data_IF_285458316415
#
_entry.id   IF_285458316415
#
_cell.length_a   1.000
_cell.length_b   1.000
_cell.length_c   1.000
_cell.angle_alpha   90.00
_cell.angle_beta   90.00
_cell.angle_gamma   90.00
#
_symmetry.space_group_name_H-M   'P 1'
#
loop_
_entity.id
_entity.type
_entity.pdbx_description
1 polymer ?
#
# COMPACT_ATOMS: atom_id res chain seq x y z
N UNK A 1 -16.18 -6.46 28.04
CA UNK A 1 -15.63 -5.84 26.69
C UNK A 1 -15.74 -6.84 25.88
N UNK A 2 -16.46 -6.60 24.84
CA UNK A 2 -15.75 -7.59 23.68
C UNK A 2 -14.92 -6.69 22.34
N UNK A 3 -13.95 -7.32 22.15
CA UNK A 3 -12.87 -7.10 21.23
C UNK A 3 -12.54 -7.76 19.71
N UNK A 4 -13.11 -7.19 18.97
CA UNK A 4 -12.78 -7.43 17.56
C UNK A 4 -11.06 -6.84 16.77
N UNK A 5 -10.29 -7.44 16.73
CA UNK A 5 -9.30 -7.20 15.97
C UNK A 5 -9.56 -6.51 14.65
N UNK A 6 -10.47 -7.19 13.85
CA UNK A 6 -10.61 -7.07 12.44
C UNK A 6 -12.23 -7.65 12.29
N UNK A 7 -13.12 -7.32 11.41
CA UNK A 7 -14.21 -7.69 11.31
C UNK A 7 -14.51 -7.53 9.91
N UNK A 8 -14.44 -6.54 8.81
CA UNK A 8 -14.30 -6.57 7.50
C UNK A 8 -14.26 -7.81 6.71
N UNK A 9 -13.01 -9.04 6.92
CA UNK A 9 -12.26 -10.17 6.42
C UNK A 9 -13.22 -11.41 6.42
N UNK A 10 -13.74 -11.11 7.50
CA UNK A 10 -14.76 -12.52 8.10
C UNK A 10 -16.32 -12.50 8.45
N UNK A 11 -17.43 -13.55 7.47
CA UNK A 11 -18.57 -13.01 7.85
C UNK A 11 -18.59 -13.35 9.57
N UNK A 12 -18.25 -13.94 10.17
CA UNK A 12 -18.34 -14.32 11.61
C UNK A 12 -18.28 -12.75 12.51
N UNK A 13 -17.17 -12.57 11.76
CA UNK A 13 -17.20 -10.94 12.34
C UNK A 13 -17.89 -9.84 12.30
N UNK A 14 -18.36 -9.58 10.64
CA UNK A 14 -19.51 -9.13 10.26
C UNK A 14 -20.27 -9.65 10.99
N UNK A 15 -21.34 -10.57 11.26
CA UNK A 15 -22.74 -10.25 12.09
C UNK A 15 -22.21 -10.29 13.20
N UNK A 16 -21.27 -10.75 14.26
CA UNK A 16 -20.87 -10.60 15.63
C UNK A 16 -20.78 -8.57 15.98
N UNK A 17 -20.23 -8.12 14.56
CA UNK A 17 -20.36 -6.70 14.74
C UNK A 17 -21.95 -5.91 14.79
N UNK A 18 -22.50 -6.73 14.00
CA UNK A 18 -24.36 -5.97 14.06
C UNK A 18 -25.36 -6.76 15.19
N UNK A 19 -24.31 -7.16 15.99
CA UNK A 19 -25.19 -7.97 17.48
C UNK A 19 -24.35 -7.45 19.12
N UNK A 20 -25.29 -6.88 19.62
CA UNK A 20 -25.18 -6.71 20.92
C UNK A 20 -24.64 -8.10 21.95
N UNK A 21 -23.53 -8.23 21.85
CA UNK A 21 -22.59 -9.24 22.63
C UNK A 21 -22.06 -8.94 23.70
N UNK A 22 -21.52 -7.53 24.22
CA UNK A 22 -21.25 -7.24 25.36
C UNK A 22 -21.45 -5.51 25.53
N UNK A 23 -21.70 -4.94 26.87
CA UNK A 23 -22.11 -3.88 27.05
C UNK A 23 -21.19 -2.71 26.45
N UNK A 24 -20.06 -2.93 26.36
CA UNK A 24 -18.89 -2.36 25.11
C UNK A 24 -18.30 -3.16 24.10
N UNK A 25 -18.06 -2.89 23.00
CA UNK A 25 -17.67 -3.49 21.87
C UNK A 25 -16.94 -2.73 21.32
N UNK A 26 -15.87 -3.06 20.91
CA UNK A 26 -14.54 -2.21 20.19
C UNK A 26 -13.86 -3.35 18.71
N UNK A 27 -13.55 -2.46 18.12
CA UNK A 27 -12.98 -2.61 16.70
C UNK A 27 -11.37 -2.15 16.97
N UNK A 28 -10.36 -2.68 15.95
CA UNK A 28 -9.11 -2.01 15.92
C UNK A 28 -8.64 -1.92 14.30
N UNK A 29 -7.75 -1.78 14.14
CA UNK A 29 -7.05 -1.29 12.90
C UNK A 29 -7.26 -2.29 11.57
N UNK A 30 -7.37 -3.49 12.05
CA UNK A 30 -7.47 -4.91 11.17
C UNK A 30 -8.98 -4.06 9.90
N UNK A 31 -9.99 -3.75 10.77
CA UNK A 31 -11.01 -3.02 9.64
C UNK A 31 -10.39 -1.12 9.45
N UNK A 32 -9.64 -1.09 8.27
CA UNK A 32 -9.22 0.15 8.21
C UNK A 32 -10.22 1.43 8.45
N UNK A 33 -11.47 1.46 8.33
CA UNK A 33 -12.78 2.18 8.09
C UNK A 33 -13.44 2.03 9.25
N UNK A 34 -14.48 3.11 9.64
CA UNK A 34 -15.90 2.80 10.21
C UNK A 34 -16.82 1.77 9.68
N UNK A 35 -17.60 1.16 11.35
CA UNK A 35 -18.33 0.35 10.76
C UNK A 35 -19.68 0.50 10.38
N UNK A 36 -20.13 1.95 10.85
CA UNK A 36 -21.75 2.00 10.81
C UNK A 36 -22.44 1.50 11.92
N UNK A 37 -22.15 0.54 12.80
CA UNK A 37 -22.62 -0.36 13.45
C UNK A 37 -23.14 0.45 14.74
N UNK A 38 -24.55 0.15 14.96
CA UNK A 38 -24.97 1.12 16.30
C UNK A 38 -24.88 -0.06 17.54
N UNK A 39 -23.86 -1.02 17.43
CA UNK A 39 -23.44 -2.19 17.97
C UNK A 39 -21.64 -2.13 18.04
N UNK A 40 -21.01 -0.89 18.17
CA UNK A 40 -19.78 -0.72 18.33
C UNK A 40 -19.31 0.61 18.55
N UNK A 41 -19.02 1.15 20.11
CA UNK A 41 -18.85 2.40 20.33
C UNK A 41 -17.62 2.88 19.79
N UNK A 42 -16.03 1.56 19.90
CA UNK A 42 -14.94 2.68 19.73
C UNK A 42 -13.97 1.59 18.97
N UNK A 43 -13.74 3.06 18.31
CA UNK A 43 -12.41 2.24 16.82
C UNK A 43 -10.91 2.68 18.08
N UNK A 44 -10.00 1.62 17.91
CA UNK A 44 -8.81 1.55 18.45
C UNK A 44 -7.69 1.74 17.03
N UNK A 45 -7.23 2.92 16.72
CA UNK A 45 -6.28 3.39 15.70
C UNK A 45 -5.05 4.03 16.32
N UNK A 46 -3.99 4.14 15.29
CA UNK A 46 -2.75 4.69 16.07
C UNK A 46 -3.11 6.44 15.55
N UNK A 47 -2.74 7.46 16.08
CA UNK A 47 -3.02 8.67 15.94
C UNK A 47 -2.84 9.14 13.91
N UNK A 48 -1.73 8.50 13.76
CA UNK A 48 -0.55 9.09 12.44
C UNK A 48 -1.46 8.51 11.39
N UNK A 49 -2.74 7.72 11.52
CA UNK A 49 -3.12 6.59 10.84
C UNK A 49 -4.56 7.52 10.34
N UNK A 50 -5.16 8.34 10.87
CA UNK A 50 -6.27 9.24 11.28
C UNK A 50 -6.28 10.41 10.27
N UNK A 51 -6.62 10.15 9.01
CA UNK A 51 -6.91 11.53 8.03
C UNK A 51 -7.73 12.59 8.62
N UNK A 52 -9.35 11.88 8.85
CA UNK A 52 -10.40 12.82 9.67
C UNK A 52 -11.46 11.64 10.35
N UNK A 53 -11.64 12.61 11.63
CA UNK A 53 -12.24 11.74 12.46
C UNK A 53 -14.12 11.79 11.99
N UNK A 54 -13.97 12.76 10.93
CA UNK A 54 -15.17 13.03 10.64
C UNK A 54 -15.92 11.74 9.54
N UNK A 55 -15.12 10.50 9.50
CA UNK A 55 -15.17 9.32 8.75
C UNK A 55 -15.81 8.20 9.39
N UNK A 56 -15.67 8.67 11.02
CA UNK A 56 -16.51 7.44 11.88
C UNK A 56 -17.46 7.76 12.33
N UNK A 57 -18.31 6.72 12.68
CA UNK A 57 -19.59 6.92 13.88
C UNK A 57 -19.04 6.54 14.83
N UNK A 58 -18.05 5.69 15.18
CA UNK A 58 -17.54 5.56 16.04
C UNK A 58 -16.92 6.48 17.56
N UNK A 59 -16.56 6.32 18.26
CA UNK A 59 -15.38 7.08 19.27
C UNK A 59 -13.76 6.50 18.99
N UNK A 60 -12.88 7.56 18.66
CA UNK A 60 -11.99 7.00 18.04
C UNK A 60 -10.98 6.86 19.66
N UNK A 61 -10.53 5.87 20.01
CA UNK A 61 -9.68 5.24 20.63
C UNK A 61 -7.94 5.29 20.27
N UNK A 62 -7.48 6.73 20.46
CA UNK A 62 -6.27 6.71 19.65
C UNK A 62 -5.35 6.51 20.62
N UNK A 63 -4.57 5.57 19.60
CA UNK A 63 -2.94 5.18 20.54
C UNK A 63 -1.96 6.48 19.77
N UNK A 64 -0.86 6.49 20.62
CA UNK A 64 0.40 6.81 20.18
C UNK A 64 0.82 6.35 18.98
N UNK A 65 1.91 7.05 17.84
CA UNK A 65 2.06 6.54 16.39
C UNK A 65 2.90 5.45 17.30
N UNK A 66 3.53 4.32 16.74
CA UNK A 66 4.58 3.53 17.37
C UNK A 66 3.80 2.41 18.31
N UNK A 67 2.55 2.51 18.47
CA UNK A 67 2.05 1.43 19.65
C UNK A 67 1.57 0.45 19.05
N UNK A 68 1.69 -0.10 17.85
CA UNK A 68 1.66 -1.42 17.67
C UNK A 68 3.37 -1.26 16.55
N UNK A 69 3.92 -1.88 16.97
CA UNK A 69 5.11 -1.73 16.02
C UNK A 69 5.02 -2.96 14.85
N UNK A 70 5.49 -2.57 13.79
CA UNK A 70 5.81 -4.23 13.12
C UNK A 70 6.82 -4.74 13.06
N UNK A 71 6.03 -6.35 13.55
CA UNK A 71 7.06 -7.73 13.72
C UNK A 71 7.35 -8.13 12.46
N UNK A 72 8.43 -7.94 11.64
CA UNK A 72 8.55 -9.24 10.40
C UNK A 72 8.18 -10.24 10.41
N UNK A 73 7.63 -11.01 9.53
CA UNK A 73 7.33 -12.73 8.86
C UNK A 73 8.39 -13.26 9.47
N UNK A 74 8.51 -13.98 10.00
CA UNK A 74 9.41 -15.48 9.81
C UNK A 74 10.06 -15.84 8.77
N UNK A 75 9.25 -15.35 7.50
CA UNK A 75 9.32 -16.07 6.13
C UNK A 75 10.15 -14.30 5.11
N UNK A 76 10.22 -13.43 6.19
CA UNK A 76 10.54 -12.50 5.56
C UNK A 76 12.58 -12.42 5.26
N UNK A 77 13.60 -12.07 4.52
CA UNK A 77 14.66 -12.28 3.97
C UNK A 77 15.09 -11.69 5.75
N UNK A 78 16.02 -12.97 5.53
CA UNK A 78 17.17 -12.11 6.99
C UNK A 78 18.28 -11.12 5.94
N UNK A 79 18.76 -11.26 4.73
CA UNK A 79 19.76 -10.19 4.24
C UNK A 79 18.92 -10.18 3.12
N UNK A 80 19.10 -8.62 2.26
CA UNK A 80 18.18 -8.23 0.97
C UNK A 80 19.91 -7.70 0.52
N UNK A 81 20.19 -8.07 -0.97
CA UNK A 81 20.95 -7.80 -1.72
C UNK A 81 20.38 -6.61 -2.47
N UNK A 82 20.82 -5.26 -2.10
CA UNK A 82 19.71 -4.47 -2.52
C UNK A 82 20.45 -4.28 -3.85
N UNK A 83 19.69 -4.13 -4.81
CA UNK A 83 19.78 -3.52 -6.29
C UNK A 83 19.43 -2.37 -6.73
N UNK A 84 20.52 -1.19 -6.66
CA UNK A 84 20.79 -0.06 -7.59
C UNK A 84 20.68 0.18 -8.60
N UNK A 85 19.96 0.24 -9.76
CA UNK A 85 20.59 0.21 -10.85
C UNK A 85 20.34 1.67 -10.96
N UNK A 86 21.45 2.58 -11.87
CA UNK A 86 22.00 3.94 -11.38
C UNK A 86 21.18 4.61 -12.79
N UNK A 87 20.94 3.86 -14.16
CA UNK A 87 20.48 4.91 -15.43
C UNK A 87 19.91 2.81 -16.11
N UNK A 88 19.07 2.69 -15.86
CA UNK A 88 17.83 1.61 -16.06
C UNK A 88 16.86 2.23 -17.31
N UNK A 89 17.70 1.61 -18.50
CA UNK A 89 16.60 2.25 -19.79
C UNK A 89 15.45 2.06 -20.02
N UNK A 90 14.71 0.78 -19.00
CA UNK A 90 13.39 0.91 -18.12
C UNK A 90 13.23 0.96 -17.21
N UNK A 91 12.38 1.55 -16.55
CA UNK A 91 12.00 1.69 -15.21
C UNK A 91 10.85 1.12 -14.61
N UNK A 92 11.20 -0.30 -13.98
CA UNK A 92 10.56 -1.19 -13.55
C UNK A 92 9.95 -0.61 -12.47
N UNK A 93 8.32 -0.10 -12.34
CA UNK A 93 8.10 0.12 -11.33
C UNK A 93 6.85 -1.19 -11.02
N UNK A 94 6.94 -1.17 -9.52
CA UNK A 94 6.39 -2.49 -9.21
C UNK A 94 4.97 -2.10 -7.84
N UNK A 95 4.29 -2.92 -8.28
CA UNK A 95 2.41 -2.44 -8.22
C UNK A 95 2.13 -3.89 -6.80
N UNK A 96 2.56 -3.82 -5.58
CA UNK A 96 2.07 -5.09 -4.41
C UNK A 96 0.56 -4.54 -4.67
N UNK A 97 -0.33 -5.80 -4.84
CA UNK A 97 -1.71 -5.26 -4.72
C UNK A 97 -2.16 -6.65 -4.78
N UNK A 98 -3.59 -6.56 -4.35
CA UNK A 98 -4.48 -7.55 -4.03
C UNK A 98 -5.72 -7.11 -5.42
N UNK A 99 -5.89 -8.24 -5.92
CA UNK A 99 -7.29 -7.95 -6.97
C UNK A 99 -8.32 -7.01 -6.70
N UNK A 100 -8.40 -7.08 -5.42
CA UNK A 100 -9.49 -5.93 -4.87
C UNK A 100 -9.51 -4.18 -5.01
N UNK A 101 -8.04 -4.43 -4.93
CA UNK A 101 -7.65 -2.93 -5.07
C UNK A 101 -7.23 -2.49 -6.57
N UNK A 102 -7.59 -3.18 -7.35
CA UNK A 102 -7.51 -2.64 -8.88
C UNK A 102 -8.80 -2.06 -9.58
N UNK A 103 -8.95 -1.19 -9.49
CA UNK A 103 -10.16 -0.19 -9.97
C UNK A 103 -9.16 0.21 -11.43
N UNK A 104 -11.00 1.20 -11.88
CA UNK A 104 -10.78 1.78 -13.36
C UNK A 104 -9.46 3.12 -13.27
N UNK A 105 -9.99 3.94 -12.04
CA UNK A 105 -9.07 4.88 -11.70
C UNK A 105 -7.77 4.93 -11.69
N UNK A 106 -7.40 4.23 -10.95
CA UNK A 106 -5.71 3.55 -10.26
C UNK A 106 -5.07 3.16 -11.68
N UNK A 107 -5.89 2.56 -12.57
CA UNK A 107 -5.24 1.74 -13.91
C UNK A 107 -5.13 2.83 -14.70
N UNK A 108 -6.49 3.77 -15.16
CA UNK A 108 -5.89 5.39 -15.60
C UNK A 108 -4.94 6.58 -15.56
N UNK A 109 -4.45 6.34 -13.90
CA UNK A 109 -3.37 7.01 -13.54
C UNK A 109 -2.05 6.21 -13.76
N UNK A 110 -2.04 4.94 -13.86
CA UNK A 110 -0.55 4.45 -14.76
C UNK A 110 -0.66 4.50 -15.65
N UNK A 111 -1.96 4.33 -16.71
CA UNK A 111 -1.71 4.73 -18.10
C UNK A 111 -1.28 6.23 -18.32
N UNK A 112 -1.86 7.58 -17.51
CA UNK A 112 -1.21 8.66 -17.61
C UNK A 112 0.24 8.84 -17.47
N UNK A 113 1.15 8.12 -15.86
CA UNK A 113 2.42 8.25 -15.61
C UNK A 113 2.80 7.73 -16.89
N UNK A 114 2.39 6.37 -17.63
CA UNK A 114 3.11 6.07 -18.98
C UNK A 114 3.07 6.48 -20.28
N UNK A 115 1.96 7.32 -20.48
CA UNK A 115 1.93 8.01 -21.51
C UNK A 115 2.69 9.52 -21.52
N UNK A 116 2.85 9.85 -20.24
CA UNK A 116 3.21 11.55 -20.38
C UNK A 116 4.48 11.41 -19.57
N UNK A 117 5.55 10.32 -19.25
CA UNK A 117 7.12 10.34 -18.93
C UNK A 117 7.57 10.50 -19.81
N UNK A 118 8.90 10.73 -19.83
CA UNK A 118 10.10 11.20 -20.86
C UNK A 118 11.10 9.63 -20.90
N UNK A 119 10.47 8.83 -19.81
CA UNK A 119 11.61 7.47 -19.84
C UNK A 119 10.28 6.42 -20.30
N UNK A 120 11.09 5.45 -20.73
CA UNK A 120 10.18 4.15 -20.70
C UNK A 120 9.71 3.87 -18.85
N UNK A 121 8.94 2.93 -19.10
CA UNK A 121 8.66 2.33 -18.07
C UNK A 121 7.42 1.32 -18.17
N UNK A 122 7.75 0.22 -17.14
CA UNK A 122 7.32 -1.02 -17.54
C UNK A 122 6.69 -1.78 -15.85
N UNK A 123 5.19 -1.53 -15.65
CA UNK A 123 4.51 -1.93 -14.36
C UNK A 123 4.38 -3.63 -13.98
N UNK A 124 4.94 -3.75 -12.95
CA UNK A 124 5.16 -5.23 -12.33
C UNK A 124 4.06 -5.20 -11.56
N UNK A 125 2.96 -5.94 -11.74
CA UNK A 125 1.50 -6.35 -10.45
C UNK A 125 2.01 -7.59 -10.03
N UNK A 126 2.38 -7.82 -8.99
CA UNK A 126 2.66 -8.25 -7.86
C UNK A 126 1.35 -8.65 -7.43
N UNK A 127 0.27 -9.61 -8.09
CA UNK A 127 -0.99 -9.57 -7.56
C UNK A 127 -1.61 -10.59 -6.25
N UNK A 128 -1.78 -10.37 -4.92
CA UNK A 128 -2.90 -11.35 -4.59
C UNK A 128 -3.60 -11.86 -5.03
N UNK A 129 -4.70 -12.84 -4.45
CA UNK A 129 -5.80 -13.59 -4.86
C UNK A 129 -5.83 -13.62 -6.31
N UNK A 130 -4.94 -13.21 -7.25
CA UNK A 130 -4.70 -13.46 -8.47
C UNK A 130 -4.39 -15.29 -8.89
N UNK A 131 -5.05 -15.85 -8.92
CA UNK A 131 -4.81 -17.15 -9.26
C UNK A 131 -6.10 -18.37 -10.48
N UNK A 132 -5.58 -19.48 -11.31
CA UNK A 132 -6.53 -19.78 -11.66
C UNK A 132 -7.34 -19.26 -12.42
N UNK A 133 -8.50 -19.51 -12.64
CA UNK A 133 -9.19 -19.03 -14.03
C UNK A 133 -9.35 -17.64 -13.96
N UNK A 134 -9.08 -16.88 -12.75
CA UNK A 134 -9.37 -15.51 -13.07
C UNK A 134 -8.20 -14.61 -13.05
N UNK A 135 -6.89 -15.24 -13.06
CA UNK A 135 -6.04 -14.48 -13.38
C UNK A 135 -5.71 -14.03 -14.91
N UNK A 136 -6.06 -14.90 -15.86
CA UNK A 136 -6.68 -14.25 -17.69
C UNK A 136 -7.22 -13.19 -17.66
N UNK A 137 -8.45 -13.34 -16.41
CA UNK A 137 -9.44 -11.65 -17.04
C UNK A 137 -8.70 -10.27 -15.91
N UNK A 138 -7.98 -10.59 -14.99
CA UNK A 138 -7.57 -9.33 -14.25
C UNK A 138 -6.10 -9.11 -15.29
N UNK A 139 -5.46 -9.95 -15.96
CA UNK A 139 -4.01 -9.91 -16.61
C UNK A 139 -5.11 -8.66 -17.58
N UNK A 140 -6.05 -9.30 -18.60
CA UNK A 140 -6.47 -8.60 -19.51
C UNK A 140 -7.18 -6.99 -19.75
N UNK A 141 -7.66 -7.00 -17.88
CA UNK A 141 -7.83 -5.97 -17.34
C UNK A 141 -7.03 -5.18 -17.17
N UNK A 142 -5.92 -5.24 -16.75
CA UNK A 142 -4.75 -4.20 -16.63
C UNK A 142 -4.11 -4.25 -18.30
N UNK A 143 -3.88 -5.45 -19.16
CA UNK A 143 -3.71 -4.94 -20.17
C UNK A 143 -4.41 -4.04 -20.88
N UNK A 144 -5.54 -3.78 -20.72
CA UNK A 144 -6.50 -3.06 -21.61
C UNK A 144 -6.24 -1.55 -21.38
N UNK A 145 -5.60 -1.15 -20.39
CA UNK A 145 -4.97 0.05 -20.08
C UNK A 145 -3.44 0.59 -20.37
N UNK A 146 -2.87 -0.82 -20.10
CA UNK A 146 -1.16 -0.32 -20.30
C UNK A 146 -0.50 -1.32 -20.99
N UNK A 147 -1.53 -2.08 -22.19
CA UNK A 147 -1.06 -2.88 -22.98
C UNK A 147 0.32 -3.84 -22.60
N UNK A 148 1.59 -3.74 -23.61
CA UNK A 148 2.69 -4.35 -23.33
C UNK A 148 3.13 -3.63 -22.44
N UNK A 149 2.98 -2.41 -21.88
CA UNK A 149 4.65 -2.12 -21.16
C UNK A 149 3.34 -2.34 -19.98
N UNK A 150 3.20 -3.22 -19.40
CA UNK A 150 2.40 -4.50 -17.99
C UNK A 150 2.86 -5.66 -17.91
N UNK A 151 3.33 -6.25 -16.92
CA UNK A 151 3.19 -7.57 -16.58
C UNK A 151 2.29 -8.25 -15.42
N UNK A 152 1.11 -8.89 -15.55
CA UNK A 152 0.26 -9.04 -14.24
C UNK A 152 1.12 -10.73 -13.93
N UNK A 153 1.68 -10.71 -12.75
CA UNK A 153 2.27 -11.88 -11.90
C UNK A 153 1.27 -12.74 -11.27
N UNK A 154 0.91 -13.92 -11.43
CA UNK A 154 -0.32 -13.99 -10.70
C UNK A 154 0.27 -14.47 -8.85
N UNK A 155 -0.71 -14.94 -8.40
CA UNK A 155 -0.36 -14.99 -6.78
C UNK A 155 0.44 -16.17 -6.62
N UNK A 156 1.53 -15.79 -6.39
CA UNK A 156 2.90 -16.59 -5.76
C UNK A 156 3.44 -16.95 -4.03
N UNK A 157 3.97 -17.77 -4.06
CA UNK A 157 4.62 -17.63 -2.62
C UNK A 157 5.68 -16.15 -2.22
N UNK A 158 5.40 -16.32 -0.90
CA UNK A 158 5.91 -14.97 -0.20
C UNK A 158 7.73 -14.32 -1.04
N UNK A 159 8.29 -15.70 -1.20
CA UNK A 159 9.51 -15.29 -1.57
C UNK A 159 9.83 -14.71 -3.44
N UNK A 160 8.60 -15.28 -3.94
CA UNK A 160 8.41 -15.42 -5.40
C UNK A 160 8.02 -13.97 -5.14
N UNK A 161 6.99 -13.58 -4.97
CA UNK A 161 6.42 -12.37 -4.54
C UNK A 161 7.40 -11.29 -4.09
N UNK A 162 8.37 -10.98 -3.43
CA UNK A 162 9.27 -10.53 -2.56
C UNK A 162 10.34 -10.44 -4.17
N UNK A 163 10.84 -11.32 -4.90
CA UNK A 163 11.71 -11.60 -6.28
C UNK A 163 11.21 -10.50 -6.90
N UNK A 164 9.85 -10.64 -7.37
CA UNK A 164 8.85 -9.41 -8.76
C UNK A 164 9.60 -8.35 -7.80
N UNK A 165 9.19 -7.72 -6.95
CA UNK A 165 9.18 -6.35 -6.52
C UNK A 165 10.77 -5.77 -6.31
N UNK A 166 11.82 -7.03 -5.88
CA UNK A 166 13.40 -6.89 -5.84
C UNK A 166 13.67 -6.32 -7.43
N UNK A 167 13.01 -6.57 -8.43
CA UNK A 167 13.71 -6.00 -9.66
C UNK A 167 13.22 -5.14 -10.25
N UNK A 168 12.27 -4.43 -9.17
CA UNK A 168 11.93 -2.91 -9.85
C UNK A 168 12.74 -1.67 -8.84
N UNK A 169 12.24 -0.75 -9.53
CA UNK A 169 13.08 0.57 -9.14
C UNK A 169 12.69 1.33 -8.49
N UNK A 170 11.12 1.47 -8.28
CA UNK A 170 10.57 2.23 -7.18
C UNK A 170 8.95 1.28 -7.43
N UNK A 171 7.97 1.48 -6.26
CA UNK A 171 7.16 1.35 -6.43
C UNK A 171 5.88 2.61 -6.65
N UNK A 172 4.29 2.07 -7.23
CA UNK A 172 3.45 3.20 -6.55
C UNK A 172 1.79 2.37 -6.34
N UNK A 173 1.63 2.66 -4.99
CA UNK A 173 0.63 2.22 -4.22
C UNK A 173 -0.55 2.81 -4.88
N UNK A 174 -1.31 1.54 -4.72
CA UNK A 174 -3.06 1.07 -5.03
C UNK A 174 -3.81 2.65 -4.46
N UNK A 175 -4.82 3.31 -5.14
CA UNK A 175 -5.85 4.40 -4.24
C UNK A 175 -7.57 3.72 -4.94
N UNK A 176 -8.04 4.10 -4.30
CA UNK A 176 -7.92 5.15 -3.06
C UNK A 176 -7.84 4.04 -1.33
N UNK A 177 -8.14 2.66 -1.67
CA UNK A 177 -7.32 1.83 -0.61
C UNK A 177 -5.76 1.32 -0.74
N UNK A 178 -5.22 2.14 0.11
CA UNK A 178 -3.22 1.79 0.14
C UNK A 178 -2.76 1.14 0.52
N UNK A 179 -1.68 0.81 0.61
CA UNK A 179 -0.39 -1.00 0.55
C UNK A 179 -0.33 -1.50 2.17
N UNK A 180 -0.27 -0.36 2.95
CA UNK A 180 -0.09 -0.98 4.46
C UNK A 180 1.03 -2.03 4.23
N UNK A 181 1.04 -2.87 4.60
CA UNK A 181 1.98 -4.26 4.09
C UNK A 181 3.07 -4.20 3.34
N UNK A 182 2.46 -3.89 2.23
CA UNK A 182 3.40 -3.69 0.77
C UNK A 182 4.44 -2.48 0.84
N UNK A 183 3.80 -1.49 1.64
CA UNK A 183 4.84 -0.27 1.81
C UNK A 183 5.97 -1.57 2.89
N UNK A 184 5.89 -1.60 3.70
CA UNK A 184 7.05 -2.95 4.72
C UNK A 184 7.77 -3.66 3.33
N UNK A 185 7.20 -4.51 2.64
CA UNK A 185 7.89 -5.32 1.73
C UNK A 185 8.59 -4.43 0.54
N UNK A 186 8.21 -2.81 0.47
CA UNK A 186 8.40 -1.96 -0.53
C UNK A 186 10.24 -1.42 0.45
N UNK A 187 10.04 -1.25 1.66
CA UNK A 187 11.20 -0.76 2.65
C UNK A 187 12.31 -1.80 2.62
N UNK A 188 11.73 -2.88 3.04
CA UNK A 188 12.57 -4.12 3.64
C UNK A 188 13.26 -4.54 1.61
N UNK A 189 12.57 -4.56 0.71
CA UNK A 189 13.66 -4.68 -0.52
C UNK A 189 14.19 -3.48 -0.94
N UNK A 190 14.35 -2.21 -0.04
CA UNK A 190 14.79 -0.90 -0.30
C UNK A 190 14.64 0.14 -1.45
N UNK A 191 13.16 -0.11 -1.52
CA UNK A 191 12.46 0.71 -2.67
C UNK A 191 11.89 1.92 -1.80
N UNK A 192 11.85 3.18 -3.22
CA UNK A 192 10.94 3.94 -2.36
C UNK A 192 9.83 4.14 -3.28
N UNK A 193 8.62 4.65 -2.77
CA UNK A 193 7.28 4.70 -3.70
C UNK A 193 6.30 5.89 -3.67
N UNK A 194 5.43 5.88 -4.10
CA UNK A 194 4.52 7.30 -4.37
C UNK A 194 3.00 6.54 -3.66
N UNK A 195 2.66 7.26 -2.43
CA UNK A 195 0.74 7.38 -2.22
C UNK A 195 0.66 8.05 -2.97
N UNK A 196 -0.99 7.76 -2.52
CA UNK A 196 -2.52 9.02 -2.72
C UNK A 196 -3.14 8.77 -1.07
N UNK A 197 -2.99 9.84 -0.60
CA UNK A 197 -3.47 10.13 0.79
C UNK A 197 -4.94 10.44 0.64
N UNK A 198 -5.58 10.34 2.04
CA UNK A 198 -7.43 10.56 1.67
C UNK A 198 -7.88 10.90 3.19
N UNK A 199 -8.91 11.04 3.45
CA UNK A 199 -9.50 11.10 4.85
C UNK A 199 -9.49 9.53 5.51
N UNK A 200 -9.96 8.41 5.06
CA UNK A 200 -9.93 7.42 5.26
C UNK A 200 -9.09 6.88 6.18
N UNK A 201 -9.03 6.06 7.21
CA UNK A 201 -7.68 5.14 7.53
C UNK A 201 -7.26 4.31 6.40
N UNK A 202 -7.93 3.85 5.94
CA UNK A 202 -7.59 2.80 4.88
C UNK A 202 -6.57 3.82 3.55
N UNK A 203 -6.84 5.44 2.86
CA UNK A 203 -6.46 5.92 2.30
C UNK A 203 -4.90 6.60 3.06
N UNK A 204 -5.23 6.83 4.65
CA UNK A 204 -4.28 7.47 5.22
C UNK A 204 -2.94 6.84 5.32
N UNK A 205 -3.21 5.67 5.83
CA UNK A 205 -2.07 5.27 6.86
C UNK A 205 -0.63 4.89 5.87
N UNK A 206 -0.85 5.14 4.20
CA UNK A 206 0.32 5.06 3.59
C UNK A 206 1.14 6.22 3.92
N UNK A 207 0.28 7.40 4.22
CA UNK A 207 1.26 8.55 4.92
C UNK A 207 1.64 8.43 5.65
N UNK A 208 0.72 8.08 6.89
CA UNK A 208 1.34 7.67 8.23
C UNK A 208 2.82 7.03 7.92
N UNK A 209 3.08 5.75 7.23
CA UNK A 209 4.16 4.96 7.26
C UNK A 209 5.32 5.88 6.86
N UNK A 210 4.40 6.40 5.19
CA UNK A 210 5.85 7.10 4.76
C UNK A 210 6.59 8.80 5.62
N UNK A 211 5.47 9.28 6.75
CA UNK A 211 6.40 10.40 7.55
C UNK A 211 6.74 9.22 8.60
N UNK A 212 6.57 8.35 9.36
CA UNK A 212 7.43 7.35 9.97
C UNK A 212 8.83 7.03 9.71
N UNK A 213 8.76 6.87 8.14
CA UNK A 213 10.07 6.87 7.27
C UNK A 213 11.28 7.83 6.92
N UNK A 214 10.60 9.17 7.64
CA UNK A 214 10.98 10.20 7.30
C UNK A 214 11.21 10.88 5.56
N UNK A 215 10.38 10.36 4.79
CA UNK A 215 10.18 10.24 3.72
C UNK A 215 9.68 11.41 3.70
N UNK A 216 10.56 12.58 2.29
CA UNK A 216 9.95 13.64 1.59
C UNK A 216 8.57 14.09 1.82
N UNK A 217 7.74 14.68 1.84
CA UNK A 217 6.13 15.28 1.99
C UNK A 217 5.92 14.58 0.19
N UNK A 218 6.35 15.38 -0.57
CA UNK A 218 6.56 15.10 -2.33
C UNK A 218 5.95 13.65 -2.70
N UNK A 219 6.43 12.74 -2.04
CA UNK A 219 6.16 11.29 -2.15
C UNK A 219 4.65 11.02 -1.87
N UNK A 220 3.56 11.86 -1.31
CA UNK A 220 2.54 12.01 -0.75
C UNK A 220 1.43 12.54 -1.48
N UNK A 221 1.06 12.01 -2.07
CA UNK A 221 0.11 12.97 -2.97
C UNK A 221 -1.40 13.06 -2.45
N UNK A 222 -1.76 14.10 -3.06
CA UNK A 222 -3.37 14.80 -2.72
C UNK A 222 -4.01 14.47 -3.37
N UNK A 223 -3.94 14.47 -4.69
CA UNK A 223 -4.62 14.18 -5.72
C UNK A 223 -4.24 13.30 -6.86
N UNK A 224 -4.98 12.95 -7.64
CA UNK A 224 -4.50 12.23 -8.83
C UNK A 224 -3.44 12.64 -9.50
N UNK A 225 -4.10 14.05 -9.74
CA UNK A 225 -2.95 14.55 -10.66
C UNK A 225 -1.45 14.54 -10.08
N UNK A 226 -1.85 15.24 -9.22
CA UNK A 226 -0.07 15.03 -8.09
C UNK A 226 0.34 13.61 -7.89
N UNK A 227 -0.53 12.49 -7.79
CA UNK A 227 0.39 10.89 -7.82
C UNK A 227 0.49 10.99 -9.11
N UNK A 228 0.17 11.10 -10.66
CA UNK A 228 0.77 11.06 -11.69
C UNK A 228 2.15 11.85 -11.65
N UNK A 229 1.90 13.28 -11.48
CA UNK A 229 3.19 13.96 -11.63
C UNK A 229 4.20 13.68 -10.62
N UNK A 230 4.25 13.33 -9.37
CA UNK A 230 5.14 12.77 -8.52
C UNK A 230 5.63 10.66 -9.04
N UNK A 231 4.88 10.35 -9.44
CA UNK A 231 5.69 9.33 -10.24
C UNK A 231 6.41 9.55 -11.19
N UNK A 232 6.10 10.46 -12.12
CA UNK A 232 6.54 10.74 -13.32
C UNK A 232 7.89 11.26 -12.87
N UNK A 233 7.85 12.35 -11.97
CA UNK A 233 9.69 12.72 -10.97
C UNK A 233 10.03 11.54 -10.62
N UNK A 234 9.67 10.74 -9.65
CA UNK A 234 10.35 9.98 -9.47
C UNK A 234 10.86 8.80 -10.76
N UNK A 235 10.25 8.61 -11.69
CA UNK A 235 10.64 7.73 -12.71
C UNK A 235 11.88 8.45 -13.39
N UNK A 236 12.03 9.32 -14.05
CA UNK A 236 12.48 10.24 -14.01
C UNK A 236 13.91 10.40 -13.72
N UNK A 237 13.75 10.79 -12.34
CA UNK A 237 15.20 11.53 -11.82
C UNK A 237 15.32 10.16 -11.22
N UNK A 238 16.55 9.66 -11.92
CA UNK A 238 17.13 8.63 -11.62
C UNK A 238 18.06 8.83 -9.76
N UNK A 239 18.70 9.92 -10.27
CA UNK A 239 19.21 10.52 -8.72
C UNK A 239 18.69 10.66 -7.70
N UNK A 240 17.70 11.26 -7.90
CA UNK A 240 16.67 11.49 -6.84
C UNK A 240 16.26 10.12 -6.39
N UNK A 241 16.11 8.82 -6.86
CA UNK A 241 15.20 7.96 -6.51
C UNK A 241 16.66 6.99 -5.77
N UNK A 242 17.80 7.35 -6.70
CA UNK A 242 18.87 6.21 -5.43
C UNK A 242 18.93 6.94 -4.79
N UNK A 243 19.14 8.58 -4.13
CA UNK A 243 19.27 9.13 -2.88
C UNK A 243 18.26 8.65 -1.41
N UNK A 244 17.10 8.71 -2.18
CA UNK A 244 15.58 7.89 -1.32
C UNK A 244 15.87 6.55 -0.98
N UNK A 245 16.40 5.75 -1.91
CA UNK A 245 16.72 4.50 -1.75
C UNK A 245 17.21 4.00 -0.84
N UNK A 246 18.80 4.57 -0.98
CA UNK A 246 19.78 4.62 0.27
C UNK A 246 19.41 5.18 1.44
N UNK A 247 18.63 5.97 1.51
CA UNK A 247 18.03 6.70 2.91
C UNK A 247 17.00 5.85 3.37
N UNK A 248 15.88 5.11 2.38
CA UNK A 248 15.23 4.09 3.41
C UNK A 248 16.27 3.02 3.54
N UNK A 249 17.25 2.58 2.67
CA UNK A 249 18.31 1.03 3.28
C UNK A 249 18.91 1.43 5.03
N UNK A 250 19.43 2.62 4.86
CA UNK A 250 20.01 3.29 5.91
C UNK A 250 19.36 3.42 7.29
N UNK A 251 17.82 3.84 7.00
CA UNK A 251 17.07 3.90 8.28
C UNK A 251 15.95 2.70 8.68
N UNK A 252 16.47 1.33 7.65
CA UNK A 252 15.19 0.29 8.26
C UNK A 252 14.63 0.69 9.58
N UNK A 253 15.57 0.32 10.41
CA UNK A 253 15.17 0.17 11.73
C UNK A 253 13.79 1.11 12.37
N UNK A 254 13.52 2.44 11.43
CA UNK A 254 12.60 3.33 11.88
C UNK A 254 11.45 2.34 11.61
N UNK A 255 11.02 1.30 11.12
CA UNK A 255 9.55 0.51 11.08
C UNK A 255 9.68 -0.80 11.93
N UNK A 256 11.13 -1.35 12.46
CA UNK A 256 10.88 -2.34 13.06
C UNK A 256 10.89 -1.86 14.51
#
# INVERSE_FOLDING_TARGET
VFYMPSIGMDLTAIFASNTRLAPVQVIALGHPATTHSDFIEYVIVEDDYVGSEKCFSEQLLRLPKDALPYVPSALAPQHVEYRLRENPEVVNIGIASTTMKLNPYFLAALKAIRDRANVKVHFHFALGQSSGVTHPYVERFIKSYLGNDATAHPHAPYDQYLRILHNCDMMVNPFPFGNTNGIIDMVTLGLVGICKTGAEVHEHIDEGLFKRLGLPEWLIANTVDEYVERAIRLAENHQERLELRRHIIENLSLIH
#
